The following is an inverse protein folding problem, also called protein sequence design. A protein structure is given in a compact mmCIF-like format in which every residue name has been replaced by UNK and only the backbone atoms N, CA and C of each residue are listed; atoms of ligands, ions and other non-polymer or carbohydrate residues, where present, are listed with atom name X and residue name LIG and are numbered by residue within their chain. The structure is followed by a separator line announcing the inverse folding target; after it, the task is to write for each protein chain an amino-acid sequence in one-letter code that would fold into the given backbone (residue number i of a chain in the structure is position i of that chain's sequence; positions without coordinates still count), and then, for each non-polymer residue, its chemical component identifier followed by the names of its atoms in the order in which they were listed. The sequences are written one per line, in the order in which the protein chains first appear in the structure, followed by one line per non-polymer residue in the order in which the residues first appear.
data_IF_887564048249
#
_entry.id   IF_887564048249
#
_cell.length_a   1.000
_cell.length_b   1.000
_cell.length_c   1.000
_cell.angle_alpha   90.00
_cell.angle_beta   90.00
_cell.angle_gamma   90.00
#
_symmetry.space_group_name_H-M   'P 1'
#
loop_
_entity.id
_entity.type
_entity.pdbx_description
1 polymer ?
#
# COMPACT_ATOMS: atom_id res chain seq x y z
N UNK A 1 -10.51 -7.52 -2.54
CA UNK A 1 -9.38 -7.40 -2.80
C UNK A 1 -8.05 -9.38 -2.32
N UNK A 2 -6.69 -9.23 -2.85
CA UNK A 2 -6.16 -10.17 -3.18
C UNK A 2 -4.66 -9.81 -2.47
N UNK A 3 -3.86 -11.09 -1.82
CA UNK A 3 -2.45 -10.73 -1.81
C UNK A 3 -1.78 -11.65 -2.85
N UNK A 4 -0.69 -11.27 -3.76
CA UNK A 4 -0.05 -11.84 -4.44
C UNK A 4 0.43 -12.94 -4.22
N UNK A 5 1.41 -12.71 -3.24
CA UNK A 5 1.95 -13.77 -2.39
C UNK A 5 1.34 -13.97 -0.97
N UNK A 6 0.38 -15.36 -0.57
CA UNK A 6 0.70 -15.70 0.74
C UNK A 6 1.36 -17.06 1.15
N UNK A 7 1.86 -17.35 2.02
CA UNK A 7 2.47 -18.24 2.54
C UNK A 7 2.44 -18.66 3.79
N UNK A 8 2.77 -20.19 4.59
CA UNK A 8 2.34 -20.38 5.54
C UNK A 8 3.52 -20.82 6.47
N UNK A 9 3.69 -19.97 7.81
CA UNK A 9 4.77 -20.02 8.57
C UNK A 9 4.49 -20.36 9.37
N UNK A 10 5.03 -21.27 10.39
CA UNK A 10 5.41 -21.48 11.50
C UNK A 10 6.66 -21.29 12.15
N UNK A 11 6.70 -20.62 13.23
CA UNK A 11 7.92 -20.68 13.66
C UNK A 11 8.59 -21.35 14.73
N UNK A 12 9.82 -21.70 14.42
CA UNK A 12 10.85 -22.98 15.43
C UNK A 12 10.34 -22.59 16.59
N UNK A 13 10.29 -21.05 17.18
CA UNK A 13 9.75 -21.37 18.60
C UNK A 13 8.60 -21.41 19.27
N UNK A 14 7.47 -22.05 18.02
CA UNK A 14 5.85 -22.43 18.56
C UNK A 14 6.56 -23.60 19.14
N UNK A 15 5.31 -23.36 20.60
CA UNK A 15 5.80 -24.30 21.52
C UNK A 15 5.10 -25.55 20.73
N UNK A 16 5.52 -27.27 21.05
CA UNK A 16 5.20 -28.02 20.27
C UNK A 16 3.73 -28.39 20.94
N UNK A 17 3.15 -27.97 22.04
CA UNK A 17 1.46 -28.30 22.10
C UNK A 17 0.98 -27.02 21.58
N UNK A 18 1.44 -26.04 20.76
CA UNK A 18 0.62 -24.95 19.97
C UNK A 18 0.28 -25.60 18.69
N UNK A 19 -0.74 -25.64 18.19
CA UNK A 19 -0.79 -25.48 16.35
C UNK A 19 -1.14 -24.17 15.75
N UNK A 20 -0.18 -23.51 16.34
CA UNK A 20 -0.28 -22.22 15.53
C UNK A 20 0.40 -21.52 14.21
N UNK A 21 -0.31 -21.52 13.35
CA UNK A 21 0.61 -21.46 12.28
C UNK A 21 0.11 -19.72 11.65
N UNK A 22 1.32 -18.60 10.72
CA UNK A 22 0.77 -17.15 10.55
C UNK A 22 0.69 -17.65 9.19
N UNK A 23 -0.13 -16.42 8.43
CA UNK A 23 -0.26 -16.27 7.29
C UNK A 23 0.21 -15.49 7.22
N UNK A 24 1.56 -15.12 6.15
CA UNK A 24 2.07 -13.99 5.85
C UNK A 24 1.65 -13.74 4.18
N UNK A 25 0.84 -12.63 4.08
CA UNK A 25 0.89 -11.56 3.09
C UNK A 25 1.71 -10.93 2.92
N UNK A 26 1.56 -10.89 1.50
CA UNK A 26 2.31 -9.83 0.81
C UNK A 26 1.89 -9.19 0.05
N UNK A 27 1.89 -7.89 -0.79
CA UNK A 27 1.62 -7.44 -2.12
C UNK A 27 0.59 -7.21 -2.02
N UNK A 28 -0.48 -6.53 -1.46
CA UNK A 28 -2.38 -6.09 -0.86
C UNK A 28 -2.17 -5.79 -2.13
N UNK A 29 -3.38 -5.97 -3.31
CA UNK A 29 -3.83 -5.77 -4.29
C UNK A 29 -5.24 -5.29 -3.76
N UNK A 30 -5.23 -3.93 -3.67
CA UNK A 30 -6.55 -3.80 -3.33
C UNK A 30 -8.02 -3.57 -4.46
N UNK A 31 -9.02 -3.59 -4.27
CA UNK A 31 -9.99 -3.56 -5.55
C UNK A 31 -10.25 -2.48 -5.83
N UNK A 32 -10.29 -2.32 -7.50
CA UNK A 32 -10.25 -1.88 -8.33
C UNK A 32 -9.08 -1.31 -8.50
N UNK A 33 -8.05 -1.23 -8.68
CA UNK A 33 -6.60 -1.01 -8.71
C UNK A 33 -6.24 -1.41 -10.55
N UNK A 34 -6.10 -0.53 -10.97
CA UNK A 34 -5.87 -0.66 -12.41
C UNK A 34 -4.75 -1.25 -12.77
N UNK A 35 -4.59 -1.50 -13.79
CA UNK A 35 -3.84 -2.74 -14.40
C UNK A 35 -3.09 -2.06 -14.58
N UNK A 36 -2.37 -0.58 -15.17
CA UNK A 36 -1.01 -0.49 -15.08
C UNK A 36 -0.19 -0.36 -14.11
N UNK A 37 0.96 -0.60 -14.07
CA UNK A 37 2.39 -0.50 -12.95
C UNK A 37 2.13 0.62 -11.90
N UNK A 38 2.51 0.69 -10.99
CA UNK A 38 2.66 2.40 -10.69
C UNK A 38 3.97 2.96 -11.26
N UNK A 39 4.53 1.99 -11.45
CA UNK A 39 6.43 2.97 -12.06
C UNK A 39 5.78 3.79 -13.70
N UNK A 40 4.61 3.12 -14.33
CA UNK A 40 3.93 3.90 -15.68
C UNK A 40 3.48 4.88 -14.60
N UNK A 41 2.39 5.13 -13.69
CA UNK A 41 1.99 5.94 -13.35
C UNK A 41 2.44 7.22 -13.04
N UNK A 42 3.79 6.82 -12.20
CA UNK A 42 4.63 7.75 -11.74
C UNK A 42 5.36 8.18 -12.85
N UNK A 43 5.83 8.04 -13.59
CA UNK A 43 6.59 8.76 -14.77
C UNK A 43 5.74 9.47 -15.73
N UNK A 44 4.38 8.92 -15.57
CA UNK A 44 3.15 9.79 -16.04
C UNK A 44 2.78 11.41 -15.58
N UNK A 45 2.71 10.75 -13.85
CA UNK A 45 2.85 12.00 -13.14
C UNK A 45 3.70 12.90 -12.84
N UNK A 46 5.06 12.25 -13.03
CA UNK A 46 6.00 13.24 -13.12
C UNK A 46 6.67 14.27 -14.45
N UNK A 47 6.47 13.48 -15.14
CA UNK A 47 6.42 13.92 -16.61
C UNK A 47 5.86 15.49 -16.48
N UNK A 48 4.86 15.07 -16.10
CA UNK A 48 3.64 16.77 -16.42
C UNK A 48 4.23 17.58 -15.13
N UNK A 49 4.90 17.63 -14.11
CA UNK A 49 5.33 18.02 -13.37
C UNK A 49 6.75 18.69 -13.90
N UNK A 50 7.55 18.04 -14.52
CA UNK A 50 8.98 18.42 -14.98
C UNK A 50 8.94 19.10 -16.19
N UNK A 51 7.58 18.84 -16.92
CA UNK A 51 7.91 19.74 -17.87
C UNK A 51 6.74 20.63 -17.85
N UNK A 52 7.15 21.43 -16.86
CA UNK A 52 6.39 22.73 -16.48
C UNK A 52 4.98 22.99 -16.77
N UNK A 53 4.03 22.17 -16.96
CA UNK A 53 2.74 22.11 -17.21
C UNK A 53 2.11 22.15 -16.01
N UNK A 54 1.16 23.34 -15.95
CA UNK A 54 0.04 23.69 -15.27
C UNK A 54 -0.47 22.67 -14.78
N UNK A 55 -0.47 22.30 -13.08
CA UNK A 55 -1.67 21.33 -12.60
C UNK A 55 -2.32 21.77 -11.67
N UNK A 56 -3.84 21.93 -12.58
CA UNK A 56 -4.67 22.53 -11.47
C UNK A 56 -4.57 21.03 -10.41
N UNK A 57 -4.61 21.45 -9.71
CA UNK A 57 -4.29 20.48 -8.20
C UNK A 57 -5.46 21.31 -7.73
N UNK A 58 -6.93 20.47 -7.77
CA UNK A 58 -7.37 20.68 -7.25
C UNK A 58 -6.98 19.92 -5.63
N UNK A 59 -7.73 21.21 -4.21
CA UNK A 59 -7.71 20.89 -2.79
C UNK A 59 -8.13 19.77 -2.10
N UNK A 60 -7.72 18.66 -1.95
CA UNK A 60 -8.31 17.42 -1.52
C UNK A 60 -8.27 17.27 0.31
N UNK A 61 -9.64 17.30 0.78
CA UNK A 61 -10.03 17.74 1.72
C UNK A 61 -8.89 16.18 2.87
N UNK A 62 -7.94 17.00 3.34
CA UNK A 62 -7.16 15.76 4.19
C UNK A 62 -7.77 15.60 5.52
N UNK A 63 -7.95 14.29 6.05
CA UNK A 63 -8.54 14.12 7.01
C UNK A 63 -7.53 13.98 8.68
N UNK A 64 -6.48 15.20 8.87
CA UNK A 64 -5.45 14.50 9.44
C UNK A 64 -6.21 15.70 10.83
N UNK A 65 -6.19 15.12 11.91
CA UNK A 65 -6.12 16.12 12.96
C UNK A 65 -5.24 16.23 14.14
N UNK A 66 -4.71 17.68 14.11
CA UNK A 66 -3.72 17.52 15.20
C UNK A 66 -4.56 17.59 16.34
N UNK A 67 -3.69 16.96 17.74
CA UNK A 67 -3.81 16.67 19.04
C UNK A 67 -2.76 17.60 19.44
N UNK A 68 -3.04 18.72 20.47
CA UNK A 68 -2.25 19.38 21.01
C UNK A 68 -2.07 19.14 22.45
N UNK A 69 -1.28 18.39 23.05
CA UNK A 69 -0.90 17.64 24.78
C UNK A 69 -1.16 19.15 25.05
N UNK A 70 -2.18 19.28 26.46
CA UNK A 70 -2.51 19.94 27.11
C UNK A 70 -2.05 19.79 28.82
#
# INVERSE_FOLDING_TARGET
PHFSKVRRFSPEASRNSSSEVYLICRNHTPWGTPAEPLSERYEASLGKRLNGENIDVEPINTRFKVHRRG
#
